data_IF_728501625794
#
_entry.id   IF_728501625794
#
_cell.length_a   1.000
_cell.length_b   1.000
_cell.length_c   1.000
_cell.angle_alpha   90.00
_cell.angle_beta   90.00
_cell.angle_gamma   90.00
#
_symmetry.space_group_name_H-M   'P 1'
#
loop_
_entity.id
_entity.type
_entity.pdbx_description
1 polymer ?
#
# COMPACT_ATOMS: atom_id res chain seq x y z
N UNK A 1 -23.33 33.39 -2.70
CA UNK A 1 -24.52 33.48 -3.44
C UNK A 1 -24.94 32.77 -5.01
N UNK A 2 -25.84 32.73 -5.03
CA UNK A 2 -26.23 31.81 -6.25
C UNK A 2 -27.60 32.60 -6.87
N UNK A 3 -28.05 33.15 -7.78
CA UNK A 3 -28.97 33.49 -8.27
C UNK A 3 -29.52 34.33 -7.18
N UNK A 4 -29.42 35.29 -6.27
CA UNK A 4 -29.57 36.22 -5.33
C UNK A 4 -29.88 35.29 -4.08
N UNK A 5 -30.03 34.27 -3.73
CA UNK A 5 -30.01 32.91 -2.56
C UNK A 5 -28.72 32.67 -2.19
N UNK A 6 -28.57 33.10 -0.56
CA UNK A 6 -27.51 32.85 0.01
C UNK A 6 -27.62 31.46 0.31
N UNK A 7 -26.41 30.38 -0.79
CA UNK A 7 -25.97 29.25 -0.54
C UNK A 7 -24.95 29.20 0.58
N UNK A 8 -25.28 27.89 1.24
CA UNK A 8 -23.75 27.76 2.06
C UNK A 8 -24.29 25.84 2.25
N UNK A 9 -22.98 25.33 1.75
CA UNK A 9 -22.50 23.98 1.51
C UNK A 9 -21.63 23.23 1.95
N UNK A 10 -21.35 22.75 3.75
CA UNK A 10 -20.69 21.69 4.26
C UNK A 10 -20.68 20.50 5.58
N UNK A 11 -20.43 20.94 6.42
CA UNK A 11 -20.77 19.82 7.99
C UNK A 11 -21.77 20.54 8.41
N UNK A 12 -22.76 19.33 8.56
CA UNK A 12 -24.03 20.10 9.53
C UNK A 12 -23.61 20.55 10.60
N UNK A 13 -22.52 20.33 11.18
CA UNK A 13 -21.97 20.92 12.48
C UNK A 13 -21.83 22.66 12.25
N UNK A 14 -21.14 22.79 11.26
CA UNK A 14 -21.18 24.25 10.73
C UNK A 14 -21.88 24.61 10.32
N UNK A 15 -23.20 24.13 9.70
CA UNK A 15 -24.52 24.73 9.23
C UNK A 15 -24.98 25.01 10.58
N UNK A 16 -25.19 24.35 11.86
CA UNK A 16 -25.59 24.63 12.75
C UNK A 16 -24.87 25.54 13.55
N UNK A 17 -23.82 25.76 13.34
CA UNK A 17 -22.79 27.12 14.42
C UNK A 17 -23.29 28.36 13.26
N UNK A 18 -23.75 28.73 12.15
CA UNK A 18 -24.21 30.12 11.36
C UNK A 18 -25.71 29.83 11.32
N UNK A 19 -26.40 28.76 12.43
CA UNK A 19 -27.51 29.31 12.73
C UNK A 19 -28.59 29.16 11.56
N UNK A 20 -28.20 28.03 10.94
CA UNK A 20 -29.04 27.08 9.17
C UNK A 20 -30.86 26.13 10.59
N UNK A 21 -31.51 26.52 10.02
CA UNK A 21 -32.67 25.38 10.18
C UNK A 21 -33.00 24.33 9.55
N UNK A 22 -33.65 23.03 9.95
CA UNK A 22 -33.79 22.34 9.56
C UNK A 22 -32.93 21.15 9.64
N UNK A 23 -32.00 21.41 10.72
CA UNK A 23 -30.69 20.74 11.02
C UNK A 23 -31.17 19.20 11.55
N UNK A 24 -31.91 19.33 12.19
CA UNK A 24 -32.62 17.73 12.93
C UNK A 24 -32.98 16.93 12.18
N UNK A 25 -33.82 17.14 11.05
CA UNK A 25 -34.73 16.05 10.48
C UNK A 25 -33.47 15.87 8.77
N UNK A 26 -32.12 16.78 8.42
CA UNK A 26 -31.61 16.58 7.66
C UNK A 26 -30.28 15.40 7.75
N UNK A 27 -30.21 15.49 9.60
CA UNK A 27 -29.40 14.37 10.06
C UNK A 27 -30.08 13.00 10.52
N UNK A 28 -31.28 12.85 10.40
CA UNK A 28 -32.14 11.75 9.91
C UNK A 28 -32.60 11.74 8.80
N UNK A 29 -32.28 12.06 8.09
CA UNK A 29 -32.29 11.36 6.66
C UNK A 29 -30.97 10.90 6.05
N UNK A 30 -29.98 11.68 6.79
CA UNK A 30 -28.57 11.42 6.27
C UNK A 30 -27.85 10.13 6.79
N UNK A 31 -28.51 10.14 8.32
CA UNK A 31 -27.89 8.98 9.66
C UNK A 31 -28.26 7.54 8.62
N UNK A 32 -28.67 6.80 7.58
CA UNK A 32 -28.80 5.65 6.64
C UNK A 32 -27.90 5.27 5.97
N UNK A 33 -27.33 7.17 5.14
CA UNK A 33 -25.81 7.39 4.29
C UNK A 33 -24.78 6.89 5.24
N UNK A 34 -24.65 7.40 6.32
CA UNK A 34 -23.42 7.78 7.24
C UNK A 34 -23.31 6.14 7.97
N UNK A 35 -24.09 5.46 7.81
CA UNK A 35 -24.42 4.16 8.72
C UNK A 35 -23.93 3.22 7.49
N UNK A 36 -23.74 3.52 6.24
CA UNK A 36 -23.16 2.27 4.89
C UNK A 36 -21.92 3.19 5.04
N UNK A 37 -21.55 4.32 5.89
CA UNK A 37 -20.00 4.64 5.05
C UNK A 37 -19.78 5.57 5.01
N UNK A 38 -21.00 6.61 4.19
CA UNK A 38 -20.83 7.50 3.42
C UNK A 38 -20.64 8.72 3.94
N UNK A 39 -19.82 10.10 3.49
CA UNK A 39 -19.58 11.23 4.10
C UNK A 39 -20.46 12.28 3.89
N UNK A 40 -21.21 12.74 4.45
CA UNK A 40 -22.05 13.78 4.06
C UNK A 40 -21.98 15.42 4.35
N UNK A 41 -22.37 15.73 2.97
CA UNK A 41 -22.50 17.47 2.75
C UNK A 41 -23.83 18.17 2.50
N UNK A 42 -24.17 18.95 3.57
CA UNK A 42 -25.44 18.95 3.51
C UNK A 42 -25.67 20.68 3.03
N UNK A 43 -26.10 21.19 2.42
CA UNK A 43 -27.00 22.30 1.69
C UNK A 43 -27.93 22.86 2.23
N UNK A 44 -27.45 24.15 2.44
CA UNK A 44 -28.53 25.21 2.90
C UNK A 44 -28.31 26.45 2.15
N UNK A 45 -29.74 26.77 1.94
CA UNK A 45 -30.72 28.24 1.20
C UNK A 45 -30.67 28.95 2.22
N UNK A 46 -30.62 30.11 1.93
CA UNK A 46 -31.33 31.47 2.71
C UNK A 46 -31.34 31.27 3.95
N UNK A 47 -30.49 30.09 4.34
CA UNK A 47 -30.30 29.47 6.14
C UNK A 47 -31.25 28.73 7.09
N UNK A 48 -31.96 27.76 5.59
CA UNK A 48 -32.56 26.50 6.09
C UNK A 48 -31.78 25.49 5.24
N UNK A 49 -32.03 24.63 5.87
CA UNK A 49 -30.93 23.14 5.34
C UNK A 49 -31.99 22.50 4.06
N UNK A 50 -31.76 22.54 2.41
CA UNK A 50 -32.59 22.02 2.05
C UNK A 50 -32.33 20.45 1.34
N UNK A 51 -31.20 20.27 1.94
CA UNK A 51 -30.84 18.83 1.50
C UNK A 51 -29.50 18.29 1.78
N UNK A 52 -28.64 17.12 1.68
CA UNK A 52 -27.18 16.70 1.34
C UNK A 52 -27.29 15.54 0.48
N UNK A 53 -25.65 16.11 0.02
CA UNK A 53 -25.10 15.27 -0.93
C UNK A 53 -23.99 13.89 -0.25
N UNK A 54 -24.68 12.61 -0.16
CA UNK A 54 -24.14 11.18 0.24
C UNK A 54 -22.70 11.36 -0.51
N UNK A 55 -21.44 11.17 -0.20
CA UNK A 55 -20.24 11.07 -1.09
C UNK A 55 -20.14 9.24 -0.61
N UNK A 56 -19.76 8.42 -1.39
CA UNK A 56 -19.45 7.14 -0.96
C UNK A 56 -18.24 6.50 -2.04
N UNK A 57 -17.27 6.40 -1.23
CA UNK A 57 -15.85 5.87 -2.30
C UNK A 57 -15.99 4.55 -2.69
N UNK A 58 -16.84 4.17 -3.87
CA UNK A 58 -16.56 2.75 -4.32
C UNK A 58 -15.39 1.79 -4.19
N UNK A 59 -15.46 1.28 -3.02
CA UNK A 59 -14.19 -0.03 -3.35
C UNK A 59 -13.54 -0.42 -4.50
N UNK A 60 -12.32 -0.72 -5.01
CA UNK A 60 -12.11 -0.83 -6.29
C UNK A 60 -12.40 -2.80 -6.38
N UNK A 61 -13.28 -3.19 -7.10
CA UNK A 61 -13.55 -4.33 -8.11
C UNK A 61 -11.91 -5.12 -7.46
N UNK A 62 -12.50 -6.29 -6.60
CA UNK A 62 -11.26 -7.61 -6.29
C UNK A 62 -10.59 -6.79 -5.49
N UNK A 63 -10.35 -6.05 -4.23
CA UNK A 63 -9.79 -5.40 -3.30
C UNK A 63 -9.59 -6.70 -2.20
N UNK A 64 -10.92 -7.45 -1.95
CA UNK A 64 -11.48 -8.32 -0.90
C UNK A 64 -9.88 -9.94 -1.69
N UNK A 65 -9.84 -10.04 -2.87
CA UNK A 65 -9.22 -11.13 -3.06
C UNK A 65 -7.35 -10.80 -3.50
N UNK A 66 -7.29 -9.27 -3.08
CA UNK A 66 -5.44 -9.02 -2.98
C UNK A 66 -5.45 -9.46 -1.64
N UNK A 67 -6.38 -8.81 -0.57
CA UNK A 67 -6.06 -8.56 0.76
C UNK A 67 -6.05 -10.19 1.38
N UNK A 68 -6.77 -11.23 0.85
CA UNK A 68 -6.58 -12.61 1.29
C UNK A 68 -5.18 -13.28 0.51
N UNK A 69 -4.85 -12.26 -0.75
CA UNK A 69 -3.59 -13.16 -1.27
C UNK A 69 -2.79 -12.80 -0.59
N UNK A 70 -2.07 -11.20 0.08
CA UNK A 70 -1.48 -11.14 0.33
C UNK A 70 -1.11 -11.45 1.99
N UNK A 71 -2.31 -12.30 2.90
CA UNK A 71 -2.64 -13.15 3.55
C UNK A 71 -2.20 -14.30 4.05
N UNK A 72 -2.41 -14.63 2.45
CA UNK A 72 -1.60 -16.38 2.36
C UNK A 72 -0.07 -16.13 2.09
N UNK A 73 0.30 -14.94 1.71
CA UNK A 73 1.71 -14.95 1.87
C UNK A 73 2.44 -14.41 3.01
N UNK A 74 1.22 -14.64 4.31
CA UNK A 74 1.82 -14.25 5.47
C UNK A 74 2.31 -12.42 6.00
N UNK A 75 1.54 -12.02 4.70
CA UNK A 75 1.39 -10.58 5.13
C UNK A 75 0.10 -9.70 5.55
N UNK A 76 0.24 -9.16 6.35
CA UNK A 76 -0.66 -8.67 7.13
C UNK A 76 -1.16 -7.28 6.50
N UNK A 77 -2.52 -7.51 5.55
CA UNK A 77 -3.03 -5.91 5.29
C UNK A 77 -2.98 -4.83 6.66
N UNK A 78 -3.10 -3.56 6.66
CA UNK A 78 -3.50 -2.71 7.74
C UNK A 78 -4.04 -1.46 6.81
N UNK A 79 -4.89 -0.72 6.76
CA UNK A 79 -5.35 0.27 6.37
C UNK A 79 -5.60 1.30 7.52
N UNK A 80 -4.75 2.62 7.24
CA UNK A 80 -4.57 3.83 8.02
C UNK A 80 -5.41 4.90 6.89
N UNK A 81 -6.91 5.86 7.27
CA UNK A 81 -7.56 6.90 6.45
C UNK A 81 -7.83 7.83 7.42
N UNK A 82 -7.55 8.70 6.97
CA UNK A 82 -8.44 10.05 7.37
C UNK A 82 -9.53 9.74 8.00
N UNK A 83 -10.37 9.12 7.04
CA UNK A 83 -11.87 8.88 7.31
C UNK A 83 -12.43 8.58 8.41
N UNK A 84 -13.46 9.00 9.26
CA UNK A 84 -13.66 8.85 10.57
C UNK A 84 -14.44 6.94 10.61
N UNK A 85 -14.24 6.74 11.66
CA UNK A 85 -13.96 5.11 11.73
C UNK A 85 -15.10 4.84 11.84
N UNK A 86 -16.71 5.17 11.65
CA UNK A 86 -17.42 3.75 11.09
C UNK A 86 -17.29 3.49 9.69
N UNK A 87 -16.88 4.65 8.73
CA UNK A 87 -16.32 4.99 7.10
C UNK A 87 -15.07 3.47 7.05
N UNK A 88 -14.41 4.10 7.88
CA UNK A 88 -12.97 3.12 7.58
C UNK A 88 -13.31 1.48 7.94
N UNK A 89 -14.41 1.23 9.68
CA UNK A 89 -14.45 0.11 9.46
C UNK A 89 -15.46 -0.36 8.71
N UNK A 90 -16.09 0.07 7.66
CA UNK A 90 -16.87 -0.51 6.20
C UNK A 90 -15.90 -0.74 5.44
N UNK A 91 -15.20 -0.13 5.17
CA UNK A 91 -14.50 -0.28 3.97
C UNK A 91 -13.31 -1.21 4.11
N UNK A 92 -12.92 -1.30 5.55
CA UNK A 92 -11.87 -2.57 5.96
C UNK A 92 -13.00 -3.80 6.02
N UNK A 93 -14.15 -4.00 6.65
CA UNK A 93 -15.02 -5.15 6.66
C UNK A 93 -15.08 -5.73 5.01
N UNK A 94 -15.45 -4.78 4.61
CA UNK A 94 -15.70 -5.21 2.97
C UNK A 94 -14.19 -5.43 2.03
N UNK A 95 -13.21 -5.10 2.64
CA UNK A 95 -12.34 -5.32 2.09
C UNK A 95 -10.91 -6.92 2.53
N UNK A 96 -12.11 -7.16 3.33
CA UNK A 96 -11.06 -8.44 4.56
C UNK A 96 -10.07 -8.21 5.42
N UNK A 97 -10.34 -7.05 5.74
CA UNK A 97 -9.04 -6.48 6.56
C UNK A 97 -9.72 -6.52 8.44
N UNK A 98 -9.26 -7.38 9.26
CA UNK A 98 -9.36 -6.74 10.70
C UNK A 98 -9.04 -5.94 11.51
N UNK A 99 -10.86 -5.90 12.29
CA UNK A 99 -10.42 -4.05 12.51
C UNK A 99 -9.13 -3.81 13.59
N UNK A 100 -8.56 -4.82 14.16
CA UNK A 100 -7.48 -4.38 14.54
C UNK A 100 -6.72 -3.42 13.70
N UNK A 101 -6.69 -4.01 12.55
CA UNK A 101 -5.20 -3.24 11.93
C UNK A 101 -5.96 -2.02 10.76
N UNK A 102 -7.04 -1.48 11.55
CA UNK A 102 -7.65 -0.34 11.14
C UNK A 102 -7.66 1.12 11.97
N UNK A 103 -6.55 1.93 11.54
CA UNK A 103 -6.46 2.82 12.11
C UNK A 103 -7.08 4.17 11.38
N UNK A 104 -8.17 4.47 11.76
CA UNK A 104 -9.21 5.81 11.78
C UNK A 104 -8.44 7.28 11.84
N UNK A 105 -9.32 7.91 10.99
CA UNK A 105 -8.94 9.85 11.58
C UNK A 105 -7.65 9.69 11.26
N UNK A 106 -6.52 9.07 10.93
CA UNK A 106 -4.90 9.30 10.63
C UNK A 106 -5.10 10.66 9.75
N UNK A 107 -4.16 11.93 10.50
CA UNK A 107 -3.93 13.12 10.00
C UNK A 107 -2.19 12.28 9.07
N UNK A 108 -1.71 13.09 8.00
CA UNK A 108 -0.05 12.59 8.00
C UNK A 108 0.97 12.23 8.99
N UNK A 109 0.51 12.48 10.37
CA UNK A 109 1.86 12.99 11.34
C UNK A 109 1.62 11.82 11.89
N UNK A 110 0.26 10.86 12.04
CA UNK A 110 -0.19 9.80 12.90
C UNK A 110 0.33 8.31 12.09
N UNK A 111 0.38 8.79 10.45
CA UNK A 111 0.60 7.78 9.70
C UNK A 111 2.38 7.33 9.75
N UNK A 112 2.89 8.64 10.11
CA UNK A 112 4.42 8.23 10.30
C UNK A 112 4.33 7.29 11.67
N UNK A 113 3.66 8.38 12.90
CA UNK A 113 4.28 7.65 14.07
C UNK A 113 3.47 6.29 13.93
N UNK A 114 3.21 5.86 13.23
CA UNK A 114 2.29 4.64 13.60
C UNK A 114 3.54 3.32 12.51
N UNK A 115 4.04 3.98 11.68
CA UNK A 115 5.18 3.29 10.60
C UNK A 115 6.49 2.94 11.66
N UNK A 116 6.67 4.46 12.41
CA UNK A 116 7.94 4.11 13.92
C UNK A 116 7.51 3.18 14.19
N UNK A 117 6.32 2.84 14.86
CA UNK A 117 6.20 1.93 16.36
C UNK A 117 6.26 1.08 15.66
N UNK A 118 5.71 0.62 14.39
CA UNK A 118 5.60 -0.90 14.05
C UNK A 118 7.48 -1.12 13.45
N UNK A 119 8.59 -0.38 13.40
CA UNK A 119 9.69 -0.17 12.81
C UNK A 119 10.42 -0.71 14.11
N UNK A 120 10.00 0.12 15.61
CA UNK A 120 10.77 -0.14 16.94
C UNK A 120 10.38 -1.54 17.04
N UNK A 121 9.54 -2.37 16.87
CA UNK A 121 8.85 -3.51 17.08
C UNK A 121 9.42 -4.40 16.07
N UNK A 122 10.27 -3.91 14.94
CA UNK A 122 11.03 -5.12 14.00
C UNK A 122 9.97 -5.25 12.73
N UNK A 123 9.12 -4.91 12.73
CA UNK A 123 7.80 -5.21 11.53
C UNK A 123 8.23 -4.15 10.60
N UNK A 124 8.59 -4.88 9.59
CA UNK A 124 9.25 -4.62 8.19
C UNK A 124 7.60 -4.55 7.17
N UNK A 125 7.40 -3.05 7.18
CA UNK A 125 6.20 -2.50 6.28
C UNK A 125 5.96 -1.79 5.13
N UNK A 126 5.47 -2.10 3.94
CA UNK A 126 5.16 -1.65 2.54
C UNK A 126 4.62 -0.58 2.88
N UNK A 127 4.64 0.71 2.20
CA UNK A 127 3.02 1.50 2.76
C UNK A 127 3.19 1.79 0.87
N UNK A 128 1.52 1.53 0.93
CA UNK A 128 0.70 1.67 -0.49
C UNK A 128 -0.09 3.26 -0.14
N UNK A 129 0.55 4.57 -1.38
CA UNK A 129 -0.56 5.55 -0.95
C UNK A 129 -0.14 5.78 -2.42
N UNK A 130 -1.06 7.53 -2.40
CA UNK A 130 -1.42 7.81 -3.35
C UNK A 130 -0.09 9.42 -3.70
N UNK A 131 0.33 9.36 -2.99
CA UNK A 131 1.94 10.10 -2.80
C UNK A 131 1.32 11.76 -2.75
N UNK A 132 0.58 12.44 -2.26
CA UNK A 132 0.00 13.77 -1.92
C UNK A 132 0.50 14.11 -1.00
N UNK A 133 -0.70 12.76 0.09
CA UNK A 133 -0.92 13.40 1.24
C UNK A 133 0.58 12.62 2.04
N UNK A 134 0.41 11.05 1.57
CA UNK A 134 0.81 9.93 2.03
C UNK A 134 2.81 10.18 1.95
N UNK A 135 3.40 10.93 0.92
CA UNK A 135 4.58 11.02 0.80
C UNK A 135 5.90 10.72 2.04
N UNK A 136 5.37 11.47 2.91
CA UNK A 136 6.12 11.41 3.97
C UNK A 136 6.07 9.56 4.52
N UNK A 137 5.50 9.48 4.36
CA UNK A 137 4.92 7.72 5.57
C UNK A 137 5.40 7.10 3.90
N UNK A 138 5.49 7.14 3.18
CA UNK A 138 6.19 6.41 1.85
C UNK A 138 7.58 6.16 2.07
N UNK A 139 7.88 7.43 1.84
CA UNK A 139 9.50 7.68 2.43
C UNK A 139 10.12 6.87 3.71
N UNK A 140 9.28 7.18 4.64
CA UNK A 140 9.57 6.45 5.77
C UNK A 140 9.41 5.14 6.48
N UNK A 141 8.31 4.09 5.31
CA UNK A 141 8.24 2.72 5.42
C UNK A 141 9.20 1.75 5.08
N UNK A 142 9.84 0.75 5.63
CA UNK A 142 10.96 -0.11 4.72
C UNK A 142 10.66 -0.29 3.39
N UNK A 143 9.32 -0.14 2.89
CA UNK A 143 9.01 0.08 1.38
C UNK A 143 7.96 0.59 1.01
N UNK A 144 8.34 1.79 0.35
CA UNK A 144 7.37 3.11 -0.56
C UNK A 144 6.76 2.46 -1.75
N UNK A 145 5.04 2.65 -1.79
CA UNK A 145 4.79 1.98 -3.24
C UNK A 145 3.93 2.80 -3.58
N UNK A 146 4.28 3.94 -4.53
CA UNK A 146 3.04 5.14 -5.06
C UNK A 146 2.21 4.12 -5.93
N UNK A 147 1.04 4.64 -5.62
CA UNK A 147 -0.31 4.47 -6.98
C UNK A 147 -0.54 5.89 -7.41
N UNK A 148 -1.05 5.93 -8.56
CA UNK A 148 -1.39 6.74 -9.03
C UNK A 148 -0.50 6.78 -10.43
N UNK A 149 -0.77 6.72 -11.86
CA UNK A 149 -0.44 7.44 -13.00
C UNK A 149 0.32 8.64 -12.61
N UNK A 150 0.86 8.60 -14.18
CA UNK A 150 1.83 10.12 -14.08
C UNK A 150 1.10 11.54 -13.75
N UNK A 151 1.69 11.34 -13.43
CA UNK A 151 0.79 13.20 -12.56
C UNK A 151 1.38 13.67 -11.01
N UNK A 152 1.88 13.09 -10.13
CA UNK A 152 2.88 13.07 -8.93
C UNK A 152 4.02 12.82 -9.15
N UNK A 153 4.85 14.05 -9.39
CA UNK A 153 6.43 13.92 -9.04
C UNK A 153 6.56 13.67 -7.73
N UNK A 154 6.11 13.79 -6.63
CA UNK A 154 6.43 14.21 -5.91
C UNK A 154 5.76 12.58 -4.71
N UNK A 155 4.85 12.01 -5.54
CA UNK A 155 4.90 10.72 -5.47
C UNK A 155 5.96 9.65 -5.45
N UNK A 156 6.12 10.10 -6.72
CA UNK A 156 7.78 9.10 -7.52
C UNK A 156 8.64 9.34 -6.96
N UNK A 157 9.01 10.55 -6.98
CA UNK A 157 10.36 10.97 -5.59
C UNK A 157 10.47 10.31 -4.21
N UNK A 158 9.60 10.22 -3.51
CA UNK A 158 8.99 9.81 -2.14
C UNK A 158 9.19 8.00 -2.01
N UNK A 159 8.24 7.57 -3.10
CA UNK A 159 8.28 5.59 -3.25
C UNK A 159 9.71 5.33 -3.64
N UNK A 160 10.06 3.57 -3.39
CA UNK A 160 10.87 2.94 -3.48
C UNK A 160 10.01 2.45 -4.97
N UNK A 161 9.35 1.93 -5.37
CA UNK A 161 8.45 1.16 -6.52
C UNK A 161 6.97 1.90 -6.60
N UNK A 162 6.93 2.58 -8.36
CA UNK A 162 5.64 3.33 -8.68
C UNK A 162 5.18 1.96 -9.25
N UNK A 163 3.61 2.09 -9.08
CA UNK A 163 2.86 1.40 -10.17
C UNK A 163 1.87 2.20 -11.13
N UNK A 164 3.17 2.47 -12.47
CA UNK A 164 2.09 3.30 -13.19
C UNK A 164 0.63 2.93 -13.61
N UNK A 165 0.29 1.47 -14.00
CA UNK A 165 -1.25 1.27 -13.72
C UNK A 165 -1.69 1.66 -12.38
N UNK A 166 -2.82 2.53 -11.65
CA UNK A 166 -3.27 2.74 -10.95
C UNK A 166 -4.36 1.46 -10.25
N UNK A 167 -3.23 -0.06 -10.39
CA UNK A 167 -3.67 -1.51 -9.39
C UNK A 167 -3.19 -1.86 -8.85
N UNK A 168 -3.60 -1.62 -7.66
CA UNK A 168 -3.02 -2.75 -6.34
C UNK A 168 -3.30 -4.21 -6.68
N UNK A 169 -3.96 -4.45 -7.61
CA UNK A 169 -3.92 -6.45 -7.81
C UNK A 169 -2.49 -6.71 -8.30
N UNK A 170 -1.72 -5.52 -8.34
CA UNK A 170 -0.32 -6.33 -8.56
C UNK A 170 0.49 -6.37 -7.42
N UNK A 171 0.06 -6.08 -6.57
CA UNK A 171 0.73 -6.11 -5.40
C UNK A 171 1.21 -7.76 -4.91
N UNK A 172 0.07 -8.53 -4.56
CA UNK A 172 0.76 -9.84 -4.18
C UNK A 172 1.56 -10.50 -5.19
N UNK A 173 1.48 -10.28 -6.87
CA UNK A 173 2.60 -10.85 -7.42
C UNK A 173 4.03 -10.25 -7.09
N UNK A 174 3.78 -9.04 -6.83
CA UNK A 174 5.10 -8.22 -7.31
C UNK A 174 5.79 -8.99 -5.43
N UNK A 175 5.13 -9.16 -4.56
CA UNK A 175 5.82 -9.70 -3.14
C UNK A 175 6.24 -11.25 -3.59
N UNK A 176 5.28 -11.96 -4.52
CA UNK A 176 5.79 -13.49 -4.82
C UNK A 176 6.78 -13.14 -5.65
N UNK A 177 7.43 -12.49 -6.83
CA UNK A 177 8.31 -11.82 -7.24
C UNK A 177 9.48 -11.97 -6.71
N UNK A 178 9.47 -10.71 -5.29
CA UNK A 178 10.84 -10.08 -4.87
C UNK A 178 11.09 -11.74 -4.13
N UNK A 179 10.19 -12.44 -3.44
CA UNK A 179 10.47 -13.42 -2.69
C UNK A 179 10.93 -14.62 -3.30
N UNK A 180 10.55 -14.56 -4.55
CA UNK A 180 11.25 -15.67 -5.76
C UNK A 180 12.88 -15.27 -6.10
N UNK A 181 12.88 -14.24 -6.69
CA UNK A 181 14.36 -13.37 -6.94
C UNK A 181 15.24 -13.56 -5.44
N UNK A 182 14.72 -12.99 -4.42
CA UNK A 182 16.02 -13.14 -3.12
C UNK A 182 15.98 -15.01 -2.74
N UNK A 183 15.15 -15.58 -2.73
CA UNK A 183 15.62 -17.34 -3.07
C UNK A 183 16.67 -17.42 -3.74
N UNK A 184 16.71 -17.14 -5.04
CA UNK A 184 17.63 -17.17 -6.66
C UNK A 184 18.66 -16.65 -6.22
N UNK A 185 19.00 -15.39 -5.75
CA UNK A 185 20.24 -14.85 -5.20
C UNK A 185 20.67 -15.50 -4.16
N UNK A 186 20.30 -15.69 -2.82
CA UNK A 186 20.80 -16.65 -1.64
C UNK A 186 21.68 -18.09 -2.91
N UNK A 187 20.29 -18.76 -3.14
CA UNK A 187 20.99 -20.03 -4.39
C UNK A 187 22.56 -19.69 -4.97
N UNK A 188 22.15 -18.67 -5.99
CA UNK A 188 23.37 -18.31 -6.32
C UNK A 188 24.54 -18.32 -5.82
N UNK A 189 24.65 -17.48 -4.57
CA UNK A 189 25.38 -16.98 -3.97
C UNK A 189 26.41 -18.27 -3.05
N UNK A 190 25.18 -19.08 -2.53
CA UNK A 190 25.43 -20.21 -1.70
C UNK A 190 26.29 -21.06 -2.64
N UNK A 191 25.91 -21.53 -4.20
CA UNK A 191 25.91 -21.79 -4.80
C UNK A 191 27.88 -21.60 -5.31
N UNK A 192 28.16 -20.53 -5.58
CA UNK A 192 29.01 -19.93 -6.29
C UNK A 192 30.36 -19.88 -5.06
N UNK A 193 29.45 -19.68 -3.74
CA UNK A 193 30.71 -20.31 -2.18
C UNK A 193 31.20 -21.84 -2.39
N UNK A 194 30.44 -22.27 -2.45
CA UNK A 194 30.59 -23.69 -2.20
C UNK A 194 31.88 -24.33 -3.34
N UNK A 195 31.60 -23.98 -4.53
CA UNK A 195 32.09 -24.33 -5.91
C UNK A 195 33.52 -23.71 -5.66
N UNK A 196 33.72 -22.46 -5.48
CA UNK A 196 35.00 -21.89 -4.95
C UNK A 196 35.60 -22.52 -3.63
N UNK A 197 34.99 -22.66 -2.74
CA UNK A 197 35.40 -23.43 -1.49
C UNK A 197 35.75 -24.52 -1.97
N UNK A 198 35.38 -25.40 -2.35
CA UNK A 198 35.76 -26.88 -3.17
C UNK A 198 36.83 -26.75 -3.98
N UNK A 199 37.05 -25.76 -4.88
CA UNK A 199 38.33 -25.43 -5.77
C UNK A 199 39.21 -25.04 -4.72
N UNK A 200 39.32 -24.38 -3.97
CA UNK A 200 40.39 -23.78 -2.80
C UNK A 200 41.06 -24.95 -2.19
N UNK A 201 40.11 -26.05 -1.64
CA UNK A 201 40.24 -27.16 -1.08
C UNK A 201 41.05 -28.40 -2.44
N UNK A 202 40.71 -28.25 -3.24
CA UNK A 202 41.31 -29.19 -4.24
C UNK A 202 42.62 -28.82 -4.85
N UNK A 203 43.05 -27.72 -4.65
CA UNK A 203 44.08 -26.58 -5.25
C UNK A 203 44.91 -27.01 -4.11
N UNK A 204 44.39 -26.58 -3.10
CA UNK A 204 45.66 -26.59 -1.51
C UNK A 204 46.20 -27.71 -1.29
N UNK A 205 45.51 -29.19 -1.55
CA UNK A 205 45.51 -30.57 -1.93
C UNK A 205 46.61 -31.04 -3.24
N UNK A 206 46.58 -30.00 -4.20
CA UNK A 206 47.52 -30.39 -5.67
C UNK A 206 46.89 -31.01 -6.31
N UNK A 207 45.56 -31.23 -5.91
CA UNK A 207 44.75 -31.94 -7.09
C UNK A 207 43.94 -31.32 -8.31
N UNK A 208 44.13 -30.08 -8.29
CA UNK A 208 43.47 -28.58 -9.27
C UNK A 208 44.95 -28.08 -9.37
N UNK A 209 44.98 -27.70 -11.06
CA UNK A 209 45.76 -27.05 -11.01
C UNK A 209 45.32 -25.74 -11.80
N UNK A 210 46.07 -24.31 -12.11
CA UNK A 210 45.25 -23.02 -11.87
C UNK A 210 44.36 -23.12 -12.98
N UNK A 211 44.44 -23.99 -14.43
CA UNK A 211 43.91 -23.53 -15.43
C UNK A 211 42.25 -24.55 -15.37
N UNK A 212 42.25 -26.08 -15.01
CA UNK A 212 41.43 -26.74 -14.06
C UNK A 212 40.14 -25.61 -13.24
N UNK A 213 41.26 -25.02 -12.43
CA UNK A 213 40.81 -23.91 -11.61
C UNK A 213 39.85 -22.62 -11.71
N UNK A 214 40.15 -22.45 -13.53
CA UNK A 214 39.97 -20.89 -14.25
C UNK A 214 38.47 -21.77 -14.92
N UNK A 215 38.47 -22.77 -15.32
CA UNK A 215 37.34 -23.56 -15.88
C UNK A 215 36.45 -23.62 -15.37
N UNK A 216 36.42 -24.50 -13.85
CA UNK A 216 35.55 -24.24 -12.49
C UNK A 216 34.95 -23.04 -12.42
N UNK A 217 35.55 -22.38 -12.18
CA UNK A 217 35.46 -20.73 -11.75
C UNK A 217 34.17 -20.41 -13.13
N UNK A 218 34.75 -20.60 -14.15
CA UNK A 218 33.69 -19.92 -15.53
C UNK A 218 32.38 -20.79 -15.42
N UNK A 219 32.63 -22.11 -15.47
CA UNK A 219 31.41 -22.94 -15.87
C UNK A 219 30.45 -22.53 -14.64
N UNK A 220 30.57 -22.35 -13.11
CA UNK A 220 30.16 -21.65 -12.07
C UNK A 220 29.27 -20.09 -12.38
N UNK A 221 29.99 -19.39 -13.18
CA UNK A 221 29.39 -18.31 -13.14
C UNK A 221 28.60 -18.49 -14.70
N UNK A 222 28.55 -19.21 -15.27
CA UNK A 222 27.34 -19.40 -16.73
C UNK A 222 26.16 -20.06 -16.02
N UNK A 223 26.52 -20.96 -14.76
CA UNK A 223 25.23 -21.83 -14.47
C UNK A 223 24.60 -20.76 -13.13
N UNK A 224 25.51 -19.36 -12.77
CA UNK A 224 24.45 -18.63 -12.06
C UNK A 224 23.75 -17.89 -12.76
N UNK A 225 24.51 -17.81 -13.91
CA UNK A 225 23.34 -16.61 -14.78
C UNK A 225 22.74 -17.34 -15.75
N UNK A 226 22.62 -18.04 -16.05
CA UNK A 226 21.38 -19.67 -16.93
C UNK A 226 20.44 -19.46 -15.25
N UNK A 227 20.59 -19.86 -14.59
CA UNK A 227 19.57 -19.77 -13.53
C UNK A 227 18.96 -18.87 -13.29
N UNK A 228 19.64 -17.13 -12.92
CA UNK A 228 18.89 -15.97 -12.82
C UNK A 228 18.11 -15.90 -13.98
N UNK A 229 18.36 -16.29 -15.01
CA UNK A 229 17.84 -15.90 -16.72
C UNK A 229 16.05 -16.74 -16.29
N UNK A 230 15.95 -17.97 -15.16
CA UNK A 230 14.61 -18.23 -15.22
C UNK A 230 13.83 -17.18 -14.63
N UNK A 231 14.34 -16.09 -14.27
CA UNK A 231 13.52 -15.20 -13.61
C UNK A 231 12.24 -14.68 -14.79
N UNK A 232 12.98 -14.46 -16.01
CA UNK A 232 12.34 -13.73 -17.02
C UNK A 232 11.07 -14.65 -17.41
N UNK A 233 11.12 -15.36 -17.02
CA UNK A 233 10.23 -16.64 -17.30
C UNK A 233 8.78 -16.60 -16.37
N UNK A 234 8.94 -16.01 -15.95
CA UNK A 234 8.31 -16.08 -14.57
C UNK A 234 6.95 -15.10 -14.91
N UNK A 235 5.52 -15.62 -15.22
CA UNK A 235 4.16 -14.84 -15.36
C UNK A 235 3.66 -13.58 -14.57
N UNK A 236 2.95 -12.68 -14.77
CA UNK A 236 2.39 -12.03 -14.00
C UNK A 236 1.67 -11.99 -13.70
#
# INVERSE_FOLDING_TARGET
>A
RIDDHAVAVGRLSWLKRIGAAGTGDARSAAAVFEAEGATTVFIALDGAVVGFIALSDAMRPGIANVMRSLEKQNVSPMLMTGDHKEAAEHIAKEAGIDERFVDAGCMPEDKLRRLESLERATIRTAMVGDGINDAPALKRAWVGIAMGGIGSDIAVNAADIVLVRDDIRVIPWLVRLSRRMMRMIRFNITLAMRINFLAIILAALGLMGPVLGALVHNAGSVIVILNSARLLRTPS
#
